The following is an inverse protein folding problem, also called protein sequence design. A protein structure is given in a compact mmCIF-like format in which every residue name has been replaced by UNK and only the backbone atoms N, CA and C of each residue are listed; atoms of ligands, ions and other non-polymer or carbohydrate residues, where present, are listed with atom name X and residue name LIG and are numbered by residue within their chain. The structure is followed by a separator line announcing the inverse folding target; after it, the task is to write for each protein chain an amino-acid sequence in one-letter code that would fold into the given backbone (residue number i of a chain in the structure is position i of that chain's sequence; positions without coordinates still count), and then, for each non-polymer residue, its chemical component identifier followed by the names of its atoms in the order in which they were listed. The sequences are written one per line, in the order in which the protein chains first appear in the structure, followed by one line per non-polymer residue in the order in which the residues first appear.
data_IF_578918939734
#
_entry.id   IF_578918939734
#
_cell.length_a   1.000
_cell.length_b   1.000
_cell.length_c   1.000
_cell.angle_alpha   90.00
_cell.angle_beta   90.00
_cell.angle_gamma   90.00
#
_symmetry.space_group_name_H-M   'P 1'
#
loop_
_entity.id
_entity.type
_entity.pdbx_description
1 polymer ?
#
# COMPACT_ATOMS: atom_id res chain seq x y z
N UNK A 1 63.30 -41.14 23.33
CA UNK A 1 62.97 -39.54 23.42
C UNK A 1 61.45 -39.52 22.13
N UNK A 2 60.85 -38.75 22.60
CA UNK A 2 59.53 -38.10 21.59
C UNK A 2 58.91 -38.58 20.34
N UNK A 3 57.90 -39.66 20.31
CA UNK A 3 56.61 -38.80 20.35
C UNK A 3 56.72 -37.93 19.04
N UNK A 4 55.73 -38.77 17.94
CA UNK A 4 54.56 -37.74 17.14
C UNK A 4 53.80 -38.79 16.67
N UNK A 5 52.34 -39.47 16.57
CA UNK A 5 51.03 -38.62 16.84
C UNK A 5 50.71 -38.20 15.86
N UNK A 6 49.57 -38.19 15.21
CA UNK A 6 48.61 -37.72 14.79
C UNK A 6 48.55 -36.63 13.85
N UNK A 7 47.64 -36.15 12.54
CA UNK A 7 46.55 -36.61 12.72
C UNK A 7 46.30 -36.62 11.30
N UNK A 8 44.77 -37.49 11.92
CA UNK A 8 43.67 -38.10 10.91
C UNK A 8 42.89 -36.86 10.45
N UNK A 9 43.14 -36.08 9.20
CA UNK A 9 42.22 -34.83 8.75
C UNK A 9 40.63 -35.27 9.21
N UNK A 10 39.67 -35.01 10.14
CA UNK A 10 38.51 -35.61 10.50
C UNK A 10 37.97 -34.25 9.52
N UNK A 11 36.96 -34.87 8.23
CA UNK A 11 36.38 -34.05 7.44
C UNK A 11 35.20 -33.72 8.66
N UNK A 12 34.73 -32.65 8.81
CA UNK A 12 34.20 -32.07 9.76
C UNK A 12 33.08 -32.20 8.94
N UNK A 13 31.69 -32.23 8.99
CA UNK A 13 30.36 -32.25 7.64
C UNK A 13 29.92 -30.71 8.62
N UNK A 14 30.17 -29.99 7.56
CA UNK A 14 29.46 -28.52 7.77
C UNK A 14 28.30 -28.17 7.46
N UNK A 15 27.53 -28.96 9.19
CA UNK A 15 25.65 -28.91 9.41
C UNK A 15 25.66 -27.26 8.74
N UNK A 16 25.16 -27.60 7.47
CA UNK A 16 24.54 -26.45 6.50
C UNK A 16 23.40 -26.22 7.49
N UNK A 17 23.06 -25.11 8.53
CA UNK A 17 21.97 -24.62 8.70
C UNK A 17 21.13 -24.30 7.88
N UNK A 18 20.12 -25.25 6.96
CA UNK A 18 19.39 -24.36 6.27
C UNK A 18 18.32 -23.53 6.82
N UNK A 19 17.89 -22.30 6.32
CA UNK A 19 17.60 -21.67 6.68
C UNK A 19 16.10 -21.94 7.08
N UNK A 20 15.45 -21.40 7.97
CA UNK A 20 14.04 -22.39 8.25
C UNK A 20 12.95 -21.88 7.18
N UNK A 21 12.57 -22.96 6.40
CA UNK A 21 11.20 -22.91 5.90
C UNK A 21 9.84 -22.26 6.58
N UNK A 22 9.83 -20.93 5.82
CA UNK A 22 8.44 -20.43 6.00
C UNK A 22 7.79 -20.41 7.10
N UNK A 23 8.17 -19.90 8.32
CA UNK A 23 7.31 -19.37 9.02
C UNK A 23 6.28 -18.29 8.20
N UNK A 24 5.28 -18.66 7.96
CA UNK A 24 3.94 -17.90 7.73
C UNK A 24 3.64 -16.74 8.10
N UNK A 25 4.96 -15.56 8.09
CA UNK A 25 5.06 -14.69 8.86
C UNK A 25 4.09 -13.67 8.00
N UNK A 26 2.60 -13.31 8.93
CA UNK A 26 1.81 -12.57 9.15
C UNK A 26 2.49 -11.33 7.71
N UNK A 27 2.05 -10.95 6.52
CA UNK A 27 2.85 -9.59 6.62
C UNK A 27 2.88 -8.44 7.36
N UNK A 28 3.90 -7.74 6.90
CA UNK A 28 4.24 -6.62 8.32
C UNK A 28 2.99 -5.77 7.99
N UNK A 29 2.13 -5.39 7.17
CA UNK A 29 1.38 -4.25 7.16
C UNK A 29 -0.06 -5.00 6.58
N UNK A 30 -1.45 -4.42 6.98
CA UNK A 30 -2.59 -4.28 6.58
C UNK A 30 -3.09 -3.65 5.77
N UNK A 31 -4.33 -3.52 4.81
CA UNK A 31 -4.98 -2.62 4.11
C UNK A 31 -6.01 -2.40 4.23
N UNK A 32 -6.82 -1.09 4.99
CA UNK A 32 -7.88 -0.46 5.22
C UNK A 32 -8.17 0.45 4.20
N UNK A 33 -9.13 0.03 3.55
CA UNK A 33 -10.21 1.02 2.85
C UNK A 33 -11.50 1.46 3.15
N UNK A 34 -11.85 2.54 2.81
CA UNK A 34 -13.25 2.94 3.39
C UNK A 34 -13.59 3.71 2.32
N UNK A 35 -14.93 3.57 1.64
CA UNK A 35 -15.43 4.55 0.99
C UNK A 35 -16.70 5.73 1.94
N UNK A 36 -16.60 6.99 1.45
CA UNK A 36 -17.62 8.12 2.11
C UNK A 36 -17.90 8.51 0.79
N UNK A 37 -19.56 8.55 0.93
CA UNK A 37 -20.49 9.76 0.00
C UNK A 37 -20.37 10.75 0.68
N UNK A 38 -20.29 12.22 0.08
CA UNK A 38 -20.53 13.33 0.92
C UNK A 38 -21.75 13.68 0.22
N UNK A 39 -23.32 12.83 0.64
CA UNK A 39 -24.43 13.67 -0.59
C UNK A 39 -25.40 12.32 0.11
N UNK A 40 -26.04 12.45 0.47
CA UNK A 40 -27.46 11.43 0.36
C UNK A 40 -27.92 11.82 -0.87
N UNK A 41 -28.37 10.85 -1.60
CA UNK A 41 -29.34 10.35 -3.04
C UNK A 41 -29.07 11.73 -4.15
N UNK A 42 -28.04 12.55 -3.71
CA UNK A 42 -28.08 13.86 -4.99
C UNK A 42 -26.72 14.26 -5.62
N UNK A 43 -25.70 13.43 -5.40
CA UNK A 43 -24.66 13.79 -6.48
C UNK A 43 -23.57 14.18 -5.59
N UNK A 44 -23.49 13.84 -4.52
CA UNK A 44 -21.96 13.77 -4.06
C UNK A 44 -20.91 13.16 -4.59
N UNK A 45 -19.76 13.86 -4.65
CA UNK A 45 -18.51 12.94 -4.83
C UNK A 45 -18.16 12.24 -3.84
N UNK A 46 -17.73 11.03 -3.82
CA UNK A 46 -17.35 9.69 -3.61
C UNK A 46 -15.98 9.37 -3.07
N UNK A 47 -15.30 9.86 -1.95
CA UNK A 47 -14.00 9.26 -1.51
C UNK A 47 -13.61 8.35 -1.15
N UNK A 48 -12.06 7.99 -1.70
CA UNK A 48 -11.94 6.56 -1.28
C UNK A 48 -10.77 7.17 -0.50
N UNK A 49 -10.63 6.57 0.83
CA UNK A 49 -9.65 6.80 2.29
C UNK A 49 -9.06 5.53 1.88
N UNK A 50 -7.74 5.74 2.35
CA UNK A 50 -6.85 4.11 2.29
C UNK A 50 -5.75 4.24 3.57
N UNK A 51 -6.06 3.22 4.74
CA UNK A 51 -5.46 3.16 5.66
C UNK A 51 -4.69 2.26 5.66
N UNK A 52 -2.53 2.14 6.26
CA UNK A 52 -2.13 1.18 6.30
C UNK A 52 -1.78 1.02 7.55
N UNK A 53 -1.92 -0.10 8.02
CA UNK A 53 -2.02 -0.85 10.08
C UNK A 53 -0.57 -1.74 10.04
N UNK A 54 0.38 -1.22 10.67
CA UNK A 54 1.30 -2.40 11.11
C UNK A 54 1.04 -3.08 11.97
N UNK A 55 0.47 -4.44 11.47
CA UNK A 55 0.61 -5.79 12.66
C UNK A 55 1.30 -6.34 12.73
N UNK A 56 2.60 -6.30 12.09
CA UNK A 56 3.88 -7.27 12.82
C UNK A 56 5.22 -6.43 12.41
N UNK A 57 5.89 -5.73 13.67
CA UNK A 57 7.32 -5.40 13.43
C UNK A 57 6.95 -4.01 13.04
N UNK A 58 8.21 -3.23 13.27
CA UNK A 58 8.29 -1.83 12.95
C UNK A 58 8.16 -2.13 11.44
N UNK A 59 7.55 -0.74 10.61
CA UNK A 59 7.28 -0.74 8.95
C UNK A 59 7.83 0.64 8.42
N UNK A 60 8.65 1.09 7.71
CA UNK A 60 8.85 2.38 6.76
C UNK A 60 7.80 2.28 5.29
N UNK A 61 6.79 2.91 5.85
CA UNK A 61 5.53 2.90 4.60
C UNK A 61 5.50 4.59 3.66
N UNK A 62 5.65 4.55 2.98
CA UNK A 62 5.42 5.66 1.68
C UNK A 62 3.60 5.73 1.92
N UNK A 63 3.70 7.11 2.12
CA UNK A 63 2.27 7.94 1.89
C UNK A 63 1.82 8.90 0.80
N UNK A 64 2.74 8.93 -0.02
CA UNK A 64 2.57 10.18 -1.09
C UNK A 64 3.52 9.65 -2.15
N UNK A 65 3.03 10.44 -3.17
CA UNK A 65 3.68 10.08 -4.25
C UNK A 65 3.59 8.94 -5.19
N UNK A 66 2.33 8.70 -5.24
CA UNK A 66 1.18 7.46 -6.05
C UNK A 66 0.99 7.86 -7.51
N UNK A 67 0.83 7.12 -7.89
CA UNK A 67 -0.39 6.70 -8.81
C UNK A 67 -0.95 5.85 -9.17
N UNK A 68 -2.19 5.66 -9.62
CA UNK A 68 -3.62 5.06 -9.38
C UNK A 68 -3.36 4.56 -10.59
N UNK A 69 -3.58 3.13 -10.65
CA UNK A 69 -4.10 1.91 -11.96
C UNK A 69 -5.36 1.56 -11.90
N UNK A 70 -6.15 1.17 -12.44
CA UNK A 70 -7.70 0.91 -12.56
C UNK A 70 -8.30 -0.10 -13.65
N UNK A 71 -8.20 -1.54 -12.68
CA UNK A 71 -8.53 -2.39 -13.62
C UNK A 71 -10.12 -2.84 -13.23
N UNK A 72 -10.89 -2.60 -14.07
CA UNK A 72 -12.53 -2.69 -14.12
C UNK A 72 -12.92 -3.74 -14.98
N UNK A 73 -13.68 -4.36 -14.41
CA UNK A 73 -14.67 -5.52 -14.93
C UNK A 73 -16.42 -4.89 -14.81
N UNK A 74 -17.04 -5.55 -15.04
CA UNK A 74 -18.81 -4.90 -15.07
C UNK A 74 -19.10 -5.25 -13.74
N UNK A 75 -18.90 -6.06 -12.47
CA UNK A 75 -18.89 -6.49 -11.08
C UNK A 75 -17.77 -5.84 -10.40
N UNK A 76 -16.37 -6.00 -10.54
CA UNK A 76 -15.53 -5.65 -9.75
C UNK A 76 -14.51 -4.45 -10.28
N UNK A 77 -14.20 -3.78 -9.43
CA UNK A 77 -12.41 -3.02 -10.12
C UNK A 77 -11.43 -3.46 -9.02
N UNK A 78 -10.29 -2.94 -9.13
CA UNK A 78 -9.06 -3.31 -8.59
C UNK A 78 -8.36 -1.63 -8.84
N UNK A 79 -8.30 -1.24 -7.81
CA UNK A 79 -7.34 -0.21 -7.67
C UNK A 79 -6.23 -0.28 -7.18
N UNK A 80 -5.07 -0.34 -7.96
CA UNK A 80 -3.02 -0.69 -7.72
C UNK A 80 -2.76 1.39 -7.42
N UNK A 81 -2.79 1.54 -6.17
CA UNK A 81 -1.69 2.38 -6.22
C UNK A 81 -0.95 1.85 -5.73
N UNK A 82 0.22 2.34 -6.10
CA UNK A 82 1.94 2.25 -6.71
C UNK A 82 2.55 3.56 -7.06
N UNK A 83 4.09 3.30 -6.45
CA UNK A 83 5.06 4.57 -6.73
C UNK A 83 4.90 5.33 -7.89
N UNK A 84 4.97 6.78 -8.19
CA UNK A 84 4.94 7.28 -9.40
C UNK A 84 5.64 7.19 -10.30
N UNK A 85 5.88 6.34 -11.39
CA UNK A 85 7.30 6.63 -12.43
C UNK A 85 6.91 7.77 -13.31
N UNK A 86 8.56 8.72 -13.21
CA UNK A 86 8.38 10.08 -14.47
C UNK A 86 9.61 9.51 -15.21
N UNK A 87 9.61 9.83 -16.25
CA UNK A 87 10.24 9.76 -17.12
C UNK A 87 10.79 11.47 -17.23
N UNK A 88 12.03 11.91 -17.64
CA UNK A 88 12.18 12.96 -18.82
C UNK A 88 11.87 13.26 -19.67
N UNK A 89 12.08 14.53 -20.46
CA UNK A 89 12.25 14.59 -22.37
C UNK A 89 13.21 13.63 -22.90
N UNK A 90 14.44 12.99 -21.79
CA UNK A 90 14.95 12.01 -22.84
C UNK A 90 14.78 10.95 -22.70
N UNK A 91 13.64 10.43 -21.43
CA UNK A 91 13.42 8.84 -20.95
C UNK A 91 14.33 8.61 -19.90
N UNK A 92 14.71 8.97 -19.44
CA UNK A 92 15.61 9.33 -17.97
C UNK A 92 14.83 8.65 -17.15
N UNK A 93 15.01 7.94 -16.16
CA UNK A 93 13.95 8.13 -14.98
C UNK A 93 14.52 8.99 -13.89
N UNK A 94 12.92 9.46 -13.64
CA UNK A 94 13.66 10.98 -12.34
C UNK A 94 12.99 10.62 -11.64
N UNK A 95 13.52 10.63 -10.35
CA UNK A 95 14.20 10.07 -8.75
C UNK A 95 13.28 11.12 -7.88
N UNK A 96 12.02 10.34 -7.22
CA UNK A 96 11.70 11.75 -6.11
C UNK A 96 13.12 11.58 -5.11
N UNK A 97 12.92 12.90 -4.60
CA UNK A 97 14.20 12.69 -2.96
C UNK A 97 12.70 12.14 -1.89
N UNK A 98 13.94 11.74 -1.08
CA UNK A 98 13.00 10.68 0.02
C UNK A 98 11.95 11.52 1.06
N UNK A 99 12.54 12.67 1.00
CA UNK A 99 11.48 13.76 1.58
C UNK A 99 10.02 14.22 0.46
N UNK A 100 10.40 14.15 -0.06
CA UNK A 100 8.99 14.17 -1.14
C UNK A 100 8.32 12.88 -0.87
N UNK A 101 8.38 11.42 -0.52
CA UNK A 101 7.64 10.17 -0.83
C UNK A 101 6.62 10.24 0.58
N UNK A 102 6.48 11.19 1.45
CA UNK A 102 5.87 10.88 2.80
C UNK A 102 6.21 9.76 3.76
N UNK A 103 7.46 9.26 4.04
CA UNK A 103 7.80 8.22 4.64
C UNK A 103 7.83 8.08 5.93
N UNK A 104 6.99 7.34 6.32
CA UNK A 104 6.57 6.94 7.59
C UNK A 104 6.49 5.76 8.23
N UNK A 105 7.36 5.89 9.28
CA UNK A 105 8.31 4.43 10.48
C UNK A 105 6.74 4.38 11.34
N UNK A 106 6.47 3.18 11.29
CA UNK A 106 5.06 3.01 11.75
C UNK A 106 5.41 1.77 13.12
N UNK A 107 5.20 1.91 14.42
CA UNK A 107 5.25 0.74 15.07
C UNK A 107 4.09 0.01 15.10
N UNK A 108 4.30 -1.18 15.72
CA UNK A 108 3.00 -2.10 16.08
C UNK A 108 1.68 -1.68 16.63
N UNK A 109 0.47 -1.55 15.24
CA UNK A 109 -0.65 -1.09 15.78
C UNK A 109 -0.56 0.07 15.16
N UNK A 110 0.57 0.95 15.13
CA UNK A 110 0.27 2.67 14.55
C UNK A 110 -0.52 2.35 13.13
N UNK A 111 -0.84 3.67 12.45
CA UNK A 111 -1.60 3.40 11.04
C UNK A 111 -1.23 4.41 10.63
N UNK A 112 -1.21 4.50 9.14
CA UNK A 112 -0.78 5.52 8.38
C UNK A 112 -1.39 5.85 7.14
N UNK A 113 -2.22 7.06 6.96
CA UNK A 113 -2.95 7.62 5.85
C UNK A 113 -2.23 7.83 4.84
N UNK A 114 -2.82 6.87 3.77
CA UNK A 114 -2.04 7.08 2.38
C UNK A 114 -2.68 7.84 1.50
N UNK A 115 -1.93 9.09 0.87
CA UNK A 115 -2.87 10.01 -0.28
C UNK A 115 -2.86 9.34 -1.07
N UNK A 116 -4.04 8.85 -1.96
CA UNK A 116 -4.66 8.35 -3.00
C UNK A 116 -4.75 9.88 -3.80
N UNK A 117 -4.50 9.39 -5.28
CA UNK A 117 -4.23 10.19 -6.08
C UNK A 117 -5.71 10.30 -6.54
N UNK A 118 -6.21 11.71 -6.87
CA UNK A 118 -7.71 12.53 -7.29
C UNK A 118 -7.25 13.18 -8.85
N UNK A 119 -8.53 13.46 -9.24
CA UNK A 119 -8.53 14.45 -10.86
C UNK A 119 -8.19 15.81 -10.67
N UNK A 120 -8.07 15.80 -9.55
CA UNK A 120 -7.12 17.58 -9.35
C UNK A 120 -5.98 17.32 -9.36
N UNK A 121 -5.14 16.45 -9.97
CA UNK A 121 -3.73 16.38 -10.24
C UNK A 121 -3.48 16.94 -11.70
N UNK A 122 -2.09 17.70 -11.79
CA UNK A 122 -1.92 18.65 -12.60
C UNK A 122 -2.21 18.34 -14.28
N UNK A 123 -2.71 18.92 -15.26
CA UNK A 123 -2.73 18.20 -16.35
C UNK A 123 -1.13 17.82 -16.97
N UNK A 124 -0.87 16.17 -16.89
CA UNK A 124 -0.14 15.96 -17.54
C UNK A 124 -0.10 14.12 -16.34
N UNK A 125 -0.56 14.34 -15.73
CA UNK A 125 -0.88 13.20 -14.69
C UNK A 125 -1.79 12.30 -15.60
N UNK A 126 -1.30 11.06 -15.93
CA UNK A 126 -2.24 9.82 -16.53
C UNK A 126 -3.38 9.67 -16.90
N UNK A 127 -3.64 9.23 -17.72
CA UNK A 127 -5.75 9.05 -18.75
C UNK A 127 -5.92 8.07 -17.50
N UNK A 128 -5.68 7.25 -16.67
CA UNK A 128 -5.91 6.49 -15.42
C UNK A 128 -6.93 7.24 -13.95
N UNK A 129 -6.68 8.00 -14.40
CA UNK A 129 -7.19 9.33 -13.20
C UNK A 129 -8.73 9.13 -13.27
N UNK A 130 -9.42 9.86 -14.46
CA UNK A 130 -10.86 9.25 -14.66
C UNK A 130 -11.71 7.98 -14.30
N UNK A 131 -10.58 6.64 -14.52
CA UNK A 131 -11.37 5.34 -14.24
C UNK A 131 -11.14 5.88 -12.81
N UNK A 132 -10.70 6.26 -12.15
CA UNK A 132 -10.53 6.45 -10.42
C UNK A 132 -11.86 6.55 -9.72
N UNK A 133 -11.94 7.98 -10.47
CA UNK A 133 -13.69 8.56 -9.50
C UNK A 133 -14.94 7.69 -9.97
N UNK A 134 -14.59 7.21 -11.43
CA UNK A 134 -15.78 6.64 -11.98
C UNK A 134 -15.57 5.20 -10.85
N UNK A 135 -14.88 4.03 -10.68
CA UNK A 135 -15.02 3.39 -10.28
C UNK A 135 -14.81 3.95 -8.59
N UNK A 136 -14.10 4.24 -7.78
CA UNK A 136 -14.75 5.01 -6.53
C UNK A 136 -16.68 5.50 -6.38
N UNK A 137 -17.27 6.09 -7.43
CA UNK A 137 -18.64 6.26 -7.28
C UNK A 137 -18.82 5.36 -7.19
N UNK A 138 -18.97 4.43 -8.28
CA UNK A 138 -20.17 3.46 -8.59
C UNK A 138 -19.67 2.25 -7.26
N UNK A 139 -18.49 2.13 -6.80
CA UNK A 139 -18.68 1.31 -5.58
C UNK A 139 -19.22 1.89 -4.19
N UNK A 140 -19.28 3.11 -4.32
CA UNK A 140 -19.76 3.72 -3.21
C UNK A 140 -21.28 3.74 -3.40
N UNK A 141 -21.87 3.68 -4.64
CA UNK A 141 -23.37 3.41 -5.18
C UNK A 141 -23.45 1.89 -4.87
N UNK A 142 -22.80 1.01 -4.00
CA UNK A 142 -23.37 -0.76 -4.14
C UNK A 142 -23.51 -1.57 -5.31
N UNK A 143 -22.34 -0.55 -7.05
CA UNK A 143 -22.95 -1.36 -7.97
C UNK A 143 -21.79 -2.15 -7.94
N UNK A 144 -20.35 -1.97 -7.13
CA UNK A 144 -19.69 -2.56 -8.17
C UNK A 144 -18.26 -3.10 -6.63
N UNK A 145 -17.90 -4.57 -6.55
CA UNK A 145 -17.44 -4.52 -5.32
C UNK A 145 -15.22 -3.40 -5.94
N UNK A 146 -15.23 -2.82 -4.75
CA UNK A 146 -13.87 -2.16 -5.06
C UNK A 146 -12.72 -2.67 -4.13
N UNK A 147 -11.73 -3.19 -4.37
CA UNK A 147 -10.69 -3.58 -4.12
C UNK A 147 -9.49 -2.62 -4.46
N UNK A 148 -8.72 -2.46 -3.32
CA UNK A 148 -7.20 -1.30 -3.77
C UNK A 148 -6.32 -2.39 -3.08
N UNK A 149 -5.18 -1.97 -3.72
CA UNK A 149 -3.80 -2.63 -4.15
C UNK A 149 -3.14 -1.54 -3.69
N UNK A 150 -2.10 -1.75 -2.49
CA UNK A 150 -0.81 -1.12 -2.14
C UNK A 150 0.39 -1.65 -2.41
N UNK A 151 0.84 -1.40 -3.58
CA UNK A 151 2.10 -1.99 -3.77
C UNK A 151 3.68 -0.83 -3.59
N UNK A 152 4.26 -1.02 -2.92
CA UNK A 152 5.98 -0.71 -3.18
C UNK A 152 6.69 -1.71 -3.45
N UNK A 153 7.27 -1.95 -4.78
CA UNK A 153 8.35 -2.94 -5.61
C UNK A 153 9.66 -2.79 -4.56
N UNK A 154 10.07 -4.27 -4.66
CA UNK A 154 11.63 -4.31 -3.42
C UNK A 154 12.67 -3.35 -4.46
N UNK A 155 12.57 -3.06 -5.77
CA UNK A 155 13.48 -1.94 -6.03
C UNK A 155 13.48 -0.80 -5.71
N UNK A 156 11.88 0.05 -5.14
CA UNK A 156 11.94 0.97 -4.67
C UNK A 156 12.37 0.91 -3.10
N UNK A 157 11.35 -0.08 -3.08
CA UNK A 157 11.65 -0.22 -1.44
C UNK A 157 13.27 0.04 -0.75
N UNK A 158 14.61 -1.04 -1.34
CA UNK A 158 15.26 -0.84 -0.91
C UNK A 158 16.60 0.66 -1.54
N UNK A 159 15.75 1.23 -2.55
CA UNK A 159 16.24 2.52 -2.63
C UNK A 159 16.16 3.68 -1.55
N UNK A 160 14.81 3.50 -1.17
CA UNK A 160 13.90 4.21 -0.31
C UNK A 160 14.68 3.80 1.14
N UNK A 161 14.54 2.80 1.83
CA UNK A 161 14.64 2.46 3.15
C UNK A 161 13.29 2.28 3.51
N UNK A 162 12.46 1.27 2.50
CA UNK A 162 11.13 1.29 3.10
C UNK A 162 10.63 -0.14 3.03
N UNK A 163 9.54 -0.65 3.58
CA UNK A 163 9.34 -2.02 3.55
C UNK A 163 8.73 -2.41 2.05
N UNK A 164 8.91 -3.29 1.56
CA UNK A 164 8.50 -4.09 0.71
C UNK A 164 7.43 -4.16 0.98
N UNK A 165 6.18 -4.12 -0.09
CA UNK A 165 4.95 -4.91 -0.11
C UNK A 165 4.60 -5.07 -0.92
N UNK A 166 2.97 -5.81 -1.07
CA UNK A 166 1.79 -5.76 -1.09
C UNK A 166 1.13 -6.17 -0.79
N UNK A 167 0.46 -4.92 -0.37
CA UNK A 167 -1.44 -5.53 0.48
C UNK A 167 -2.33 -5.45 -0.07
N UNK A 168 -3.19 -6.28 0.20
CA UNK A 168 -4.45 -5.74 -0.32
C UNK A 168 -6.20 -5.19 0.26
N UNK A 169 -7.16 -4.56 0.17
CA UNK A 169 -7.93 -4.79 0.71
C UNK A 169 -9.33 -4.47 0.34
N UNK A 170 -10.04 -5.02 0.68
CA UNK A 170 -11.74 -4.50 0.38
C UNK A 170 -12.68 -3.34 0.65
N UNK A 171 -12.52 -2.33 -0.21
CA UNK A 171 -13.02 -1.02 0.35
C UNK A 171 -14.54 -1.21 0.42
N UNK A 172 -14.90 -0.71 2.24
CA UNK A 172 -16.15 -0.83 3.21
C UNK A 172 -16.61 0.59 3.00
N UNK A 173 -17.92 0.42 2.22
CA UNK A 173 -18.74 1.80 2.71
C UNK A 173 -18.52 2.26 4.65
N UNK A 174 -18.79 3.29 5.13
CA UNK A 174 -18.62 3.83 6.00
C UNK A 174 -19.74 4.83 6.28
N UNK A 175 -21.01 4.77 6.53
CA UNK A 175 -21.63 5.61 6.76
C UNK A 175 -21.50 6.23 7.56
N UNK A 176 -21.64 7.54 7.46
CA UNK A 176 -21.98 8.57 8.82
C UNK A 176 -22.90 9.12 9.63
N UNK A 177 -22.99 7.72 10.56
CA UNK A 177 -23.96 8.05 11.42
C UNK A 177 -24.58 9.39 11.88
N UNK A 178 -25.55 10.03 11.33
CA UNK A 178 -25.85 11.36 11.99
C UNK A 178 -25.84 11.07 13.49
N UNK A 179 -24.97 12.03 13.82
CA UNK A 179 -25.20 12.56 15.68
C UNK A 179 -26.77 12.76 15.74
N UNK A 180 -28.03 12.49 16.25
CA UNK A 180 -28.94 12.70 16.65
C UNK A 180 -28.82 14.18 17.49
N UNK A 181 -29.96 15.26 17.04
CA UNK A 181 -29.33 16.49 17.06
C UNK A 181 -30.29 16.22 18.33
N UNK A 182 -29.75 16.81 19.26
CA UNK A 182 -29.71 17.30 21.03
C UNK A 182 -30.78 17.93 21.10
N UNK A 183 -32.38 17.82 20.47
CA UNK A 183 -32.85 18.54 21.48
C UNK A 183 -32.92 18.97 22.72
N UNK A 184 -32.77 20.33 22.90
CA UNK A 184 -32.63 21.26 23.81
C UNK A 184 -33.77 21.61 24.37
N UNK A 185 -33.74 21.56 25.85
CA UNK A 185 -35.32 22.01 26.50
C UNK A 185 -36.29 23.08 25.89
#
# INVERSE_FOLDING_TARGET
MLHALMILLVAAPLTGSAPPKDVDMKPPLTLEASLSSLGGDRGGRAFLSVRLVATAGEAAVMTDRFTAVVERTEAKATVTIRPTQRKDFQGRAVVPSVSTLGVVNLQPNEVAAVSVPTTDAPPGANPSVNNLDAAVSAAAAGKLELTVVYEVPDAWAKRFGLTATTVSGVAKITEQKEKPAARQP
#
